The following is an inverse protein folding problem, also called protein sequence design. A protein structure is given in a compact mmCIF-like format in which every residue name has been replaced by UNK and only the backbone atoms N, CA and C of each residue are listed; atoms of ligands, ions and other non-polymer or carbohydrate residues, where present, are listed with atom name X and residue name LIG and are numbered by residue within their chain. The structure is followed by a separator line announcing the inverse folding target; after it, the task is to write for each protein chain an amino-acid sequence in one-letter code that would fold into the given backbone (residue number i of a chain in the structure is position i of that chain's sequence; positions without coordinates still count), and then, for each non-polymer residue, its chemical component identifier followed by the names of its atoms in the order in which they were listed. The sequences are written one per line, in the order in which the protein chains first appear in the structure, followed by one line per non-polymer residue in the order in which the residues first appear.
data_IF_175258460526
#
_entry.id   IF_175258460526
#
_cell.length_a   1.000
_cell.length_b   1.000
_cell.length_c   1.000
_cell.angle_alpha   90.00
_cell.angle_beta   90.00
_cell.angle_gamma   90.00
#
_symmetry.space_group_name_H-M   'P 1'
#
loop_
_entity.id
_entity.type
_entity.pdbx_description
1 polymer ?
#
# COMPACT_ATOMS: atom_id res chain seq x y z
N UNK A 1 -24.76 -9.28 53.73
CA UNK A 1 -25.70 -9.72 52.60
C UNK A 1 -25.97 -8.55 51.95
N UNK A 2 -25.31 -8.19 50.34
CA UNK A 2 -25.62 -7.45 49.63
C UNK A 2 -25.87 -7.81 48.92
N UNK A 3 -26.88 -8.30 48.14
CA UNK A 3 -27.71 -8.39 46.98
C UNK A 3 -27.36 -7.20 46.00
N UNK A 4 -26.76 -7.36 44.70
CA UNK A 4 -26.19 -6.93 43.70
C UNK A 4 -28.00 -7.68 42.28
N UNK A 5 -28.57 -6.44 42.22
CA UNK A 5 -29.34 -6.75 41.40
C UNK A 5 -28.81 -6.40 40.09
N UNK A 6 -29.08 -7.34 38.99
CA UNK A 6 -28.61 -7.02 37.57
C UNK A 6 -29.71 -6.21 36.97
N UNK A 7 -29.48 -5.56 36.31
CA UNK A 7 -30.67 -4.81 34.93
C UNK A 7 -30.01 -4.67 33.78
N UNK A 8 -30.85 -5.92 33.09
CA UNK A 8 -30.61 -6.18 31.52
C UNK A 8 -31.52 -5.18 31.26
N UNK A 9 -30.71 -4.26 29.64
CA UNK A 9 -31.32 -3.15 28.99
C UNK A 9 -31.06 -3.45 27.93
N UNK A 10 -32.53 -4.29 26.87
CA UNK A 10 -32.27 -4.80 25.75
C UNK A 10 -32.49 -3.37 25.10
N UNK A 11 -32.03 -3.20 23.84
CA UNK A 11 -32.47 -1.83 22.51
C UNK A 11 -32.81 -2.44 21.51
N UNK A 12 -33.57 -2.32 20.79
CA UNK A 12 -34.41 -2.55 19.26
C UNK A 12 -33.74 -1.96 18.21
N UNK A 13 -33.48 -2.82 17.46
CA UNK A 13 -33.07 -2.77 16.40
C UNK A 13 -33.77 -1.50 14.96
N UNK A 14 -33.79 -0.37 15.07
CA UNK A 14 -34.52 0.45 14.22
C UNK A 14 -34.01 0.55 12.14
N UNK A 15 -34.97 -0.28 11.59
CA UNK A 15 -34.24 -0.40 9.81
C UNK A 15 -34.38 1.19 9.23
N UNK A 16 -33.64 1.58 8.47
CA UNK A 16 -33.09 2.66 8.10
C UNK A 16 -33.93 2.50 6.64
N UNK A 17 -34.65 3.18 5.95
CA UNK A 17 -35.70 4.12 5.14
C UNK A 17 -34.52 4.87 4.27
N UNK A 18 -34.65 3.87 2.47
CA UNK A 18 -33.81 4.62 1.67
C UNK A 18 -34.56 5.54 1.40
N UNK A 19 -34.73 7.17 0.83
CA UNK A 19 -35.15 7.88 -0.11
C UNK A 19 -34.32 8.55 -0.88
N UNK A 20 -34.46 7.85 -2.28
CA UNK A 20 -34.74 7.90 -3.70
C UNK A 20 -35.33 9.50 -4.40
N UNK A 21 -34.75 10.12 -4.73
CA UNK A 21 -35.20 10.93 -5.41
C UNK A 21 -34.06 12.05 -5.80
N UNK A 22 -33.45 11.64 -7.28
CA UNK A 22 -32.77 12.66 -8.07
C UNK A 22 -33.74 13.55 -8.63
N UNK A 23 -34.10 14.76 -8.66
CA UNK A 23 -34.68 15.52 -9.47
C UNK A 23 -33.79 16.19 -10.88
N UNK A 24 -33.70 15.88 -11.77
CA UNK A 24 -32.65 17.01 -12.70
C UNK A 24 -33.77 17.85 -13.61
N UNK A 25 -32.78 19.04 -13.31
CA UNK A 25 -33.09 20.49 -13.63
C UNK A 25 -32.67 20.58 -15.31
N UNK A 26 -33.25 21.40 -16.66
CA UNK A 26 -32.36 21.35 -17.57
C UNK A 26 -32.24 22.71 -17.32
N UNK A 27 -31.12 22.24 -18.60
CA UNK A 27 -29.73 23.91 -18.78
C UNK A 27 -30.88 24.21 -19.94
N UNK A 28 -31.03 25.25 -20.02
CA UNK A 28 -31.36 26.28 -21.42
C UNK A 28 -29.90 27.18 -22.37
N UNK A 29 -29.78 26.63 -23.26
CA UNK A 29 -28.88 27.17 -24.32
C UNK A 29 -29.12 28.36 -24.47
N UNK A 30 -28.08 29.68 -24.22
CA UNK A 30 -28.53 31.10 -24.43
C UNK A 30 -27.40 30.82 -25.74
N UNK A 31 -27.77 31.80 -27.00
CA UNK A 31 -26.81 31.64 -27.39
C UNK A 31 -26.71 33.27 -27.83
N UNK A 32 -25.34 33.59 -28.04
CA UNK A 32 -24.67 34.98 -28.38
C UNK A 32 -24.83 35.27 -29.69
N UNK A 33 -25.71 36.27 -30.50
CA UNK A 33 -25.66 36.49 -31.55
C UNK A 33 -24.29 37.83 -31.97
N UNK A 34 -23.50 37.56 -33.09
CA UNK A 34 -23.20 38.55 -33.88
C UNK A 34 -21.69 39.63 -33.01
N UNK A 35 -20.83 39.89 -33.84
CA UNK A 35 -20.45 41.07 -34.38
C UNK A 35 -18.52 41.31 -34.16
N UNK A 36 -17.81 41.17 -34.53
CA UNK A 36 -16.52 41.71 -35.20
C UNK A 36 -15.83 41.11 -36.34
N UNK A 37 -15.10 42.27 -36.73
CA UNK A 37 -14.20 43.03 -37.72
C UNK A 37 -13.63 41.20 -38.56
N UNK A 38 -13.87 40.90 -39.77
CA UNK A 38 -12.61 40.37 -40.73
C UNK A 38 -11.93 40.93 -41.04
N UNK A 39 -10.82 41.10 -40.46
CA UNK A 39 -9.47 41.17 -41.12
C UNK A 39 -9.20 40.23 -42.33
N UNK A 40 -9.90 40.41 -43.74
CA UNK A 40 -9.14 39.94 -44.67
C UNK A 40 -7.44 39.49 -44.85
N UNK A 41 -6.75 38.77 -44.26
CA UNK A 41 -5.20 38.50 -44.20
C UNK A 41 -4.91 37.72 -45.16
N UNK A 42 -4.45 38.32 -46.66
CA UNK A 42 -3.98 37.29 -47.87
C UNK A 42 -3.25 37.03 -47.13
N UNK A 43 -2.96 35.65 -46.72
CA UNK A 43 -1.84 34.80 -46.17
C UNK A 43 -1.95 33.26 -46.64
N UNK A 44 -2.28 33.39 -48.15
CA UNK A 44 -1.02 31.79 -47.98
C UNK A 44 -0.12 31.55 -48.85
N UNK A 45 0.86 32.11 -48.05
CA UNK A 45 2.03 31.20 -48.07
C UNK A 45 2.12 30.02 -47.83
N UNK A 46 2.37 29.03 -49.12
CA UNK A 46 2.12 28.02 -48.83
C UNK A 46 3.37 27.42 -48.31
N UNK A 47 3.23 26.85 -46.89
CA UNK A 47 3.87 26.22 -46.10
C UNK A 47 4.72 25.02 -46.64
N UNK A 48 4.35 24.67 -48.01
CA UNK A 48 5.17 23.47 -48.83
C UNK A 48 6.16 24.16 -49.13
N UNK A 49 6.92 25.51 -48.65
CA UNK A 49 8.50 25.70 -48.88
C UNK A 49 9.17 25.75 -47.91
N UNK A 50 8.60 25.40 -46.23
CA UNK A 50 9.01 24.84 -45.54
C UNK A 50 10.40 24.25 -45.39
N UNK A 51 11.32 23.70 -44.96
CA UNK A 51 11.84 22.38 -44.56
C UNK A 51 11.44 21.94 -44.00
N UNK A 52 11.82 20.23 -44.40
CA UNK A 52 11.33 18.95 -43.18
C UNK A 52 11.34 18.93 -41.90
N UNK A 53 12.77 19.90 -41.01
CA UNK A 53 12.86 20.23 -39.98
C UNK A 53 12.04 21.39 -39.00
N UNK A 54 11.92 22.21 -40.22
CA UNK A 54 10.98 23.15 -39.90
C UNK A 54 9.72 23.33 -39.38
N UNK A 55 9.07 22.25 -40.52
CA UNK A 55 7.62 21.35 -40.14
C UNK A 55 7.73 21.16 -39.09
N UNK A 56 8.93 19.79 -38.65
CA UNK A 56 8.60 18.92 -37.39
C UNK A 56 8.61 20.09 -36.18
N UNK A 57 9.81 20.63 -36.32
CA UNK A 57 9.56 21.78 -35.67
C UNK A 57 8.24 22.44 -34.91
N UNK A 58 7.68 23.19 -36.08
CA UNK A 58 6.21 23.60 -35.98
C UNK A 58 5.10 22.44 -35.07
N UNK A 59 5.49 21.17 -36.11
CA UNK A 59 4.27 19.89 -35.05
C UNK A 59 4.41 19.62 -33.61
N UNK A 60 6.18 19.94 -33.36
CA UNK A 60 5.64 19.75 -31.75
C UNK A 60 5.09 21.00 -30.86
N UNK A 61 4.77 22.33 -31.59
CA UNK A 61 4.32 23.27 -30.79
C UNK A 61 2.58 23.67 -31.04
N UNK A 62 2.35 22.90 -31.73
CA UNK A 62 0.71 23.20 -32.46
C UNK A 62 -0.01 22.07 -31.08
N UNK A 63 -1.29 22.06 -30.90
CA UNK A 63 -1.73 21.10 -30.82
C UNK A 63 -2.22 19.89 -31.75
N UNK A 64 -2.38 19.27 -31.04
CA UNK A 64 -2.66 17.57 -31.76
C UNK A 64 -4.12 18.04 -33.13
N UNK A 65 -4.90 17.93 -32.20
CA UNK A 65 -6.63 18.61 -33.10
C UNK A 65 -5.98 19.40 -34.36
N UNK A 66 -5.57 20.47 -34.17
CA UNK A 66 -4.96 21.43 -35.21
C UNK A 66 -3.86 20.98 -36.05
N UNK A 67 -2.79 20.05 -35.56
CA UNK A 67 -1.75 19.27 -36.41
C UNK A 67 -2.52 17.98 -37.60
N UNK A 68 -3.75 17.84 -36.59
CA UNK A 68 -4.41 16.92 -37.59
C UNK A 68 -5.07 17.70 -38.78
N UNK A 69 -5.53 18.88 -38.88
CA UNK A 69 -6.23 19.60 -39.80
C UNK A 69 -4.72 19.95 -40.69
N UNK A 70 -3.82 20.28 -40.21
CA UNK A 70 -2.23 20.72 -40.86
C UNK A 70 -1.69 19.26 -42.05
N UNK A 71 -2.36 18.14 -41.18
CA UNK A 71 -2.15 16.58 -42.15
C UNK A 71 -2.95 16.02 -43.19
N UNK A 72 -4.36 17.14 -42.74
CA UNK A 72 -5.23 16.38 -44.06
C UNK A 72 -4.91 17.30 -45.36
N UNK A 73 -4.30 18.38 -45.24
CA UNK A 73 -3.96 19.02 -46.25
C UNK A 73 -2.66 18.92 -47.06
N UNK A 74 -1.11 18.47 -46.11
CA UNK A 74 -0.53 18.16 -47.12
C UNK A 74 -0.11 16.68 -46.54
N UNK A 75 0.75 15.86 -47.67
CA UNK A 75 0.83 14.76 -47.83
C UNK A 75 1.93 14.52 -47.19
N UNK A 76 3.08 15.54 -46.67
CA UNK A 76 4.28 15.14 -45.88
C UNK A 76 4.17 15.30 -44.40
N UNK A 77 3.07 15.88 -44.23
CA UNK A 77 2.31 15.85 -42.35
C UNK A 77 2.10 14.63 -42.11
N UNK A 78 1.57 13.64 -43.44
CA UNK A 78 0.84 13.03 -42.67
C UNK A 78 2.07 11.30 -42.31
N UNK A 79 2.65 11.58 -43.70
CA UNK A 79 3.98 10.47 -43.12
C UNK A 79 4.95 10.74 -41.80
N UNK A 80 4.72 12.29 -41.11
CA UNK A 80 5.35 12.07 -39.88
C UNK A 80 4.24 12.20 -38.83
N UNK A 81 3.32 12.65 -38.86
CA UNK A 81 2.02 11.90 -38.24
C UNK A 81 1.61 10.69 -37.85
N UNK A 82 2.09 9.92 -38.98
CA UNK A 82 1.94 8.48 -39.18
C UNK A 82 2.84 7.64 -38.32
N UNK A 83 3.79 7.78 -38.08
CA UNK A 83 4.91 7.15 -37.37
C UNK A 83 4.90 7.04 -35.93
N UNK A 84 4.56 5.57 -35.29
CA UNK A 84 4.30 5.58 -34.11
C UNK A 84 5.06 5.81 -33.37
N UNK A 85 5.90 5.82 -33.51
CA UNK A 85 7.36 6.67 -32.70
C UNK A 85 7.25 7.99 -32.18
N UNK A 86 6.92 8.91 -33.26
CA UNK A 86 6.64 10.57 -33.27
C UNK A 86 5.91 10.54 -31.91
N UNK A 87 4.59 9.50 -31.83
CA UNK A 87 3.50 9.84 -30.46
C UNK A 87 3.97 9.84 -29.02
N UNK A 88 4.72 8.47 -29.34
CA UNK A 88 5.73 7.83 -28.45
C UNK A 88 6.82 8.79 -27.72
N UNK A 89 7.40 9.52 -28.21
CA UNK A 89 8.37 10.69 -28.24
C UNK A 89 7.87 11.49 -27.48
N UNK A 90 6.63 11.88 -27.87
CA UNK A 90 5.73 13.03 -28.20
C UNK A 90 4.86 12.96 -26.52
N UNK A 91 4.61 11.85 -26.31
CA UNK A 91 4.12 12.00 -25.14
C UNK A 91 4.70 11.32 -24.01
N UNK A 92 6.25 11.70 -23.84
CA UNK A 92 7.44 11.77 -22.94
C UNK A 92 7.51 13.36 -23.39
N UNK A 93 7.80 13.96 -23.98
CA UNK A 93 7.73 15.60 -24.35
C UNK A 93 7.02 16.21 -23.39
N UNK A 94 5.52 16.11 -23.77
CA UNK A 94 4.21 16.84 -23.26
C UNK A 94 4.57 17.10 -22.00
N UNK A 95 5.11 16.71 -20.72
CA UNK A 95 4.95 17.22 -19.61
C UNK A 95 6.46 17.91 -19.14
N UNK A 96 7.42 17.80 -19.87
CA UNK A 96 8.68 18.53 -19.63
C UNK A 96 8.83 20.16 -20.27
N UNK A 97 8.19 20.22 -21.86
CA UNK A 97 8.53 21.30 -22.76
C UNK A 97 7.89 22.43 -22.96
N UNK A 98 6.84 22.13 -22.05
CA UNK A 98 5.95 22.98 -22.25
C UNK A 98 6.38 24.46 -20.95
N UNK A 99 6.70 23.52 -19.85
CA UNK A 99 7.02 24.04 -18.65
C UNK A 99 8.38 24.74 -18.89
N UNK A 100 9.52 23.97 -19.31
CA UNK A 100 10.61 24.12 -20.08
C UNK A 100 9.81 25.85 -21.02
N UNK A 101 9.75 25.52 -21.57
CA UNK A 101 9.36 27.09 -22.81
C UNK A 101 9.13 28.26 -21.85
N UNK A 102 7.95 27.68 -21.19
CA UNK A 102 7.59 28.91 -20.07
C UNK A 102 8.21 29.30 -19.27
N UNK A 103 8.90 28.78 -18.56
CA UNK A 103 10.03 28.90 -17.95
C UNK A 103 11.21 29.35 -19.04
N UNK A 104 11.45 29.05 -20.13
CA UNK A 104 12.15 29.80 -20.95
C UNK A 104 11.64 31.28 -21.51
N UNK A 105 10.83 31.82 -21.26
CA UNK A 105 9.89 33.20 -21.44
C UNK A 105 9.43 34.12 -20.12
N UNK A 106 9.77 33.23 -19.41
CA UNK A 106 9.73 33.95 -17.67
C UNK A 106 11.42 33.93 -17.62
N UNK A 107 12.23 33.72 -18.12
CA UNK A 107 13.87 33.23 -17.87
C UNK A 107 14.25 34.53 -18.74
N UNK A 108 13.17 36.13 -18.98
CA UNK A 108 13.67 37.06 -18.93
C UNK A 108 13.88 37.30 -17.47
N UNK A 109 14.75 37.27 -17.04
CA UNK A 109 15.40 37.74 -15.29
C UNK A 109 15.71 39.14 -15.69
N UNK A 110 14.53 39.87 -16.05
CA UNK A 110 14.31 41.24 -15.39
C UNK A 110 15.39 41.11 -13.88
N UNK A 111 16.24 41.81 -14.04
CA UNK A 111 16.98 42.45 -12.74
C UNK A 111 16.11 43.02 -11.50
N UNK A 112 15.72 42.11 -10.88
CA UNK A 112 14.78 41.94 -9.88
C UNK A 112 16.07 41.63 -8.78
N UNK A 113 16.12 42.83 -8.39
CA UNK A 113 16.51 43.25 -6.97
C UNK A 113 16.18 42.12 -5.91
N UNK A 114 16.32 41.38 -4.78
CA UNK A 114 16.26 41.21 -3.78
C UNK A 114 15.48 42.35 -3.41
N UNK A 115 14.24 42.36 -2.73
CA UNK A 115 13.42 43.20 -1.78
C UNK A 115 14.57 43.76 -0.56
N UNK A 116 14.77 42.50 0.19
CA UNK A 116 15.39 42.40 1.51
C UNK A 116 16.47 43.55 1.63
N UNK A 117 17.81 43.05 0.35
CA UNK A 117 18.99 43.18 -0.04
C UNK A 117 19.51 44.03 -0.90
N UNK A 118 18.40 44.58 -1.66
CA UNK A 118 18.88 44.78 -2.73
C UNK A 118 20.16 44.27 -3.57
N UNK A 119 20.39 42.77 -3.66
CA UNK A 119 20.93 42.31 -4.53
C UNK A 119 20.54 41.21 -5.89
N UNK A 120 21.30 41.72 -6.81
CA UNK A 120 20.86 41.31 -7.65
C UNK A 120 20.82 39.76 -7.97
N UNK A 121 21.39 39.07 -6.95
CA UNK A 121 21.52 37.41 -7.32
C UNK A 121 20.25 36.56 -7.30
N UNK A 122 20.49 35.38 -8.28
CA UNK A 122 19.50 34.58 -8.51
C UNK A 122 18.46 34.38 -7.39
N UNK A 123 16.99 35.09 -7.90
CA UNK A 123 15.80 34.52 -6.54
C UNK A 123 15.50 33.19 -6.70
N UNK A 124 15.45 32.72 -5.53
CA UNK A 124 14.80 31.25 -5.15
C UNK A 124 14.40 30.85 -5.68
N UNK A 125 14.27 29.53 -5.95
CA UNK A 125 13.31 28.78 -7.27
C UNK A 125 11.84 28.58 -6.36
N UNK A 126 11.68 28.50 -5.12
CA UNK A 126 10.90 28.94 -3.98
C UNK A 126 9.90 29.68 -3.69
N UNK A 127 10.13 30.90 -4.19
CA UNK A 127 9.61 32.49 -3.51
C UNK A 127 9.16 33.14 -5.18
N UNK A 128 7.82 33.13 -5.77
CA UNK A 128 7.34 34.14 -6.10
C UNK A 128 7.49 35.43 -5.63
N UNK A 129 8.56 35.09 -4.44
CA UNK A 129 8.76 36.76 -3.62
C UNK A 129 9.99 36.90 -4.28
N UNK A 130 10.28 37.95 -4.07
CA UNK A 130 11.67 38.80 -5.01
C UNK A 130 12.93 38.86 -3.85
N UNK A 131 12.88 37.70 -2.93
CA UNK A 131 14.35 37.50 -1.83
C UNK A 131 14.83 36.66 -2.10
N UNK A 132 16.33 36.70 -2.16
CA UNK A 132 17.62 35.95 -2.38
C UNK A 132 17.52 34.93 -1.36
N UNK A 133 18.47 33.73 -1.28
CA UNK A 133 18.66 32.72 -0.85
C UNK A 133 19.55 32.65 0.56
N UNK A 134 20.30 34.22 0.30
CA UNK A 134 20.63 34.76 1.66
C UNK A 134 19.65 35.59 2.40
N UNK A 135 18.94 35.94 1.96
CA UNK A 135 17.99 37.05 2.95
C UNK A 135 16.70 35.93 3.07
N UNK A 136 16.40 34.74 2.57
CA UNK A 136 14.99 33.91 2.70
C UNK A 136 16.05 32.38 3.13
N UNK A 137 16.55 32.15 3.95
CA UNK A 137 17.31 30.71 4.50
C UNK A 137 15.90 29.93 5.20
N UNK A 138 14.54 30.38 4.60
CA UNK A 138 14.17 29.42 5.40
C UNK A 138 13.78 28.05 4.84
N UNK A 139 13.75 27.10 5.77
CA UNK A 139 14.03 25.56 5.61
C UNK A 139 12.90 25.40 4.65
N UNK A 140 13.86 24.38 3.73
CA UNK A 140 12.20 23.54 2.81
C UNK A 140 12.22 22.38 3.90
N UNK A 141 10.22 22.00 3.81
CA UNK A 141 10.17 20.87 4.54
C UNK A 141 9.47 19.52 3.08
N UNK A 142 9.63 18.56 3.35
CA UNK A 142 9.29 18.13 2.55
C UNK A 142 8.00 17.57 2.76
N UNK A 143 6.88 16.93 1.85
CA UNK A 143 5.85 16.90 2.34
C UNK A 143 5.35 16.19 3.56
N UNK A 144 6.22 14.98 3.45
CA UNK A 144 5.51 14.29 4.53
C UNK A 144 5.75 14.35 5.77
N UNK A 145 7.08 15.43 5.86
CA UNK A 145 7.21 16.06 7.31
C UNK A 145 5.85 17.35 7.22
N UNK A 146 5.80 17.62 6.42
CA UNK A 146 4.95 19.06 6.55
C UNK A 146 3.29 18.57 6.81
N UNK A 147 3.07 17.18 6.37
CA UNK A 147 1.77 16.25 7.05
C UNK A 147 1.74 15.94 8.35
N UNK A 148 3.14 15.67 8.55
CA UNK A 148 3.21 14.79 10.25
C UNK A 148 3.63 15.97 11.25
N UNK A 149 4.03 17.10 10.97
CA UNK A 149 4.72 18.10 11.96
C UNK A 149 3.50 19.38 11.90
N UNK A 150 2.89 19.57 10.93
CA UNK A 150 1.66 20.27 10.84
C UNK A 150 0.26 19.88 10.76
N UNK A 151 0.11 18.14 10.95
CA UNK A 151 -0.77 17.69 11.29
C UNK A 151 -2.02 18.28 9.71
N UNK A 152 -0.76 18.41 8.58
CA UNK A 152 -2.38 19.35 7.45
C UNK A 152 -2.19 17.59 6.41
N UNK A 153 -3.43 17.85 5.79
CA UNK A 153 -4.01 16.46 5.23
C UNK A 153 -3.47 17.22 3.41
N UNK A 154 -4.07 16.24 2.54
CA UNK A 154 -3.07 16.08 1.12
C UNK A 154 -4.07 17.86 0.13
N UNK A 155 -5.18 17.79 0.72
CA UNK A 155 -5.75 18.65 0.19
C UNK A 155 -5.61 20.44 0.50
N UNK A 156 -4.94 19.90 2.22
CA UNK A 156 -4.30 21.50 2.71
C UNK A 156 -3.04 22.09 1.92
N UNK A 157 -1.73 20.83 1.19
CA UNK A 157 -0.59 21.21 0.92
C UNK A 157 -1.07 21.77 -0.36
N UNK A 158 -1.59 20.94 -1.15
CA UNK A 158 -1.89 21.28 -2.62
C UNK A 158 -2.18 22.90 -2.96
N UNK A 159 -2.68 23.43 -2.16
CA UNK A 159 -3.15 24.71 -2.34
C UNK A 159 -1.63 26.01 -1.69
N UNK A 160 -0.90 24.91 -1.43
CA UNK A 160 0.98 26.03 -1.28
C UNK A 160 1.51 25.54 -2.28
N UNK A 161 2.12 26.54 -2.59
CA UNK A 161 3.32 26.53 -3.53
C UNK A 161 4.57 25.42 -2.84
N UNK A 162 5.19 24.53 -4.11
CA UNK A 162 5.95 23.55 -3.78
C UNK A 162 7.13 23.40 -5.10
N UNK A 163 8.18 23.09 -4.45
CA UNK A 163 9.39 22.64 -5.85
C UNK A 163 9.72 21.41 -5.45
N UNK A 164 9.78 20.42 -6.90
CA UNK A 164 9.62 19.06 -7.17
C UNK A 164 11.44 19.16 -7.11
N UNK A 165 11.51 17.79 -6.51
CA UNK A 165 12.76 17.38 -6.49
C UNK A 165 12.92 16.28 -6.68
N UNK A 166 14.57 15.66 -7.22
CA UNK A 166 14.68 14.30 -7.66
C UNK A 166 14.68 13.75 -6.47
N UNK A 167 13.86 12.32 -5.70
CA UNK A 167 14.35 12.01 -4.10
C UNK A 167 15.52 11.59 -4.21
N UNK A 168 16.58 11.97 -3.18
CA UNK A 168 17.70 11.46 -3.23
C UNK A 168 18.09 9.84 -2.60
N UNK A 169 17.45 9.46 -2.45
CA UNK A 169 17.56 8.03 -1.83
C UNK A 169 17.37 6.98 -2.81
N UNK A 170 15.76 7.58 -3.55
CA UNK A 170 15.31 6.64 -4.18
C UNK A 170 14.84 7.61 -5.82
N UNK A 171 16.04 7.94 -6.56
CA UNK A 171 16.06 8.34 -7.99
C UNK A 171 15.01 8.25 -8.96
N UNK A 172 14.67 6.56 -9.00
CA UNK A 172 12.98 5.96 -9.99
C UNK A 172 12.08 6.14 -9.19
N UNK A 173 12.07 6.94 -7.93
CA UNK A 173 10.93 6.85 -7.46
C UNK A 173 9.61 8.05 -7.86
N UNK A 174 9.19 8.65 -7.61
CA UNK A 174 7.98 9.83 -7.67
C UNK A 174 9.16 11.14 -7.05
N UNK A 175 9.05 12.70 -7.85
CA UNK A 175 9.67 13.61 -7.60
C UNK A 175 8.93 13.77 -6.31
N UNK A 176 10.04 14.10 -5.24
CA UNK A 176 9.46 14.84 -4.06
C UNK A 176 9.28 15.58 -4.04
N UNK A 177 7.97 16.59 -3.31
CA UNK A 177 7.60 18.06 -3.20
C UNK A 177 8.44 18.50 -2.29
N UNK A 178 9.01 19.86 -2.21
CA UNK A 178 9.72 20.24 -0.77
C UNK A 178 8.55 21.72 -0.91
N UNK A 179 8.37 22.25 0.24
CA UNK A 179 7.80 23.38 0.90
C UNK A 179 8.15 24.66 1.65
N UNK A 180 7.87 24.89 1.50
CA UNK A 180 8.93 26.69 2.40
C UNK A 180 8.05 26.38 4.10
N UNK A 181 8.80 26.19 4.52
CA UNK A 181 8.53 25.82 6.28
C UNK A 181 7.64 27.21 6.58
N UNK A 182 7.75 28.16 6.78
CA UNK A 182 7.00 29.14 6.85
C UNK A 182 5.64 29.77 6.53
N UNK A 183 5.57 29.23 5.10
CA UNK A 183 4.22 29.39 4.60
C UNK A 183 3.08 27.82 4.89
N UNK A 184 4.04 26.71 5.25
CA UNK A 184 3.23 25.76 5.79
C UNK A 184 3.01 26.05 7.27
N UNK A 185 3.60 26.91 7.74
CA UNK A 185 3.44 26.71 9.64
C UNK A 185 2.41 27.71 9.42
N UNK A 186 2.37 29.28 8.37
CA UNK A 186 1.39 30.33 8.66
C UNK A 186 0.09 29.82 8.40
N UNK A 187 0.18 28.75 7.22
CA UNK A 187 -1.21 28.07 7.03
C UNK A 187 -1.66 27.03 8.01
N UNK A 188 -1.10 26.41 8.42
CA UNK A 188 -1.52 25.44 9.75
C UNK A 188 -1.65 26.51 10.74
N UNK A 189 -0.98 27.56 11.00
CA UNK A 189 -1.62 28.44 12.34
C UNK A 189 -3.12 29.24 12.22
N UNK A 190 -3.24 29.53 10.42
CA UNK A 190 -4.16 30.08 9.96
C UNK A 190 -5.68 29.15 10.53
N UNK A 191 -5.09 27.78 9.99
CA UNK A 191 -6.13 26.46 10.13
C UNK A 191 -6.30 26.02 11.43
N UNK A 192 -5.89 26.41 12.24
CA UNK A 192 -5.43 25.54 13.61
C UNK A 192 -5.92 27.13 15.03
N UNK A 193 -6.15 27.99 14.24
CA UNK A 193 -5.99 29.02 15.38
C UNK A 193 -4.95 29.14 15.77
N UNK A 194 -3.60 29.35 15.64
CA UNK A 194 -2.30 29.62 15.97
C UNK A 194 -1.64 28.43 16.64
N UNK A 195 -0.39 28.50 17.56
CA UNK A 195 0.65 27.66 17.96
C UNK A 195 -0.39 26.75 18.87
N UNK A 196 -1.06 27.35 19.46
CA UNK A 196 -1.62 26.62 20.46
C UNK A 196 -2.65 25.34 19.89
N UNK A 197 -3.49 26.10 19.28
CA UNK A 197 -4.50 25.23 18.95
C UNK A 197 -3.87 23.86 17.92
N UNK A 198 -2.86 24.15 16.96
CA UNK A 198 -1.99 22.93 16.66
C UNK A 198 -1.33 22.45 17.49
N UNK A 199 -1.26 22.58 18.59
CA UNK A 199 -0.20 21.70 20.05
C UNK A 199 -1.32 21.11 20.23
N UNK A 200 -2.78 21.46 20.06
CA UNK A 200 -4.13 21.04 20.80
C UNK A 200 -4.19 19.82 20.07
N UNK A 201 -4.16 20.16 18.70
CA UNK A 201 -4.30 19.04 17.25
C UNK A 201 -3.31 17.83 17.45
N UNK A 202 -2.07 18.21 18.09
CA UNK A 202 -1.31 17.11 18.02
C UNK A 202 -1.10 16.35 19.70
N UNK A 203 -1.74 16.85 20.42
CA UNK A 203 -1.68 15.76 21.60
C UNK A 203 -3.27 15.36 21.06
N UNK A 204 -4.88 15.41 20.44
CA UNK A 204 -5.51 14.89 20.28
C UNK A 204 -4.91 13.79 19.13
N UNK A 205 -4.18 14.07 18.52
CA UNK A 205 -3.42 13.27 17.55
C UNK A 205 -3.08 11.46 18.17
N UNK A 206 -2.03 11.90 19.08
CA UNK A 206 -1.52 11.05 20.14
C UNK A 206 -2.72 10.20 20.79
N UNK A 207 -3.01 10.48 21.16
CA UNK A 207 -4.34 9.98 21.88
C UNK A 207 -5.22 9.06 21.27
N UNK A 208 -6.08 9.72 20.18
CA UNK A 208 -6.20 8.77 19.42
C UNK A 208 -5.32 7.58 19.08
N UNK A 209 -4.57 7.51 18.52
CA UNK A 209 -3.18 6.71 18.27
C UNK A 209 -3.04 5.49 19.43
N UNK A 210 -2.94 6.11 20.75
CA UNK A 210 -3.08 5.56 22.15
C UNK A 210 -4.15 4.26 21.95
N UNK A 211 -5.33 5.68 21.87
CA UNK A 211 -6.69 4.78 21.63
C UNK A 211 -6.67 3.15 20.76
N UNK A 212 -6.31 3.84 19.46
CA UNK A 212 -6.39 2.64 18.50
C UNK A 212 -5.25 1.19 18.76
N UNK A 213 -3.92 1.62 19.36
CA UNK A 213 -3.14 0.68 20.02
C UNK A 213 -3.40 -0.21 21.13
N UNK A 214 -4.11 0.47 22.17
CA UNK A 214 -4.75 0.06 22.78
C UNK A 214 -6.02 -0.92 22.53
N UNK A 215 -7.22 -0.55 21.82
CA UNK A 215 -8.21 -1.10 20.96
C UNK A 215 -7.32 -2.75 20.55
N UNK A 216 -6.25 -2.61 19.55
CA UNK A 216 -5.69 -3.61 18.65
C UNK A 216 -5.38 -4.59 19.86
N UNK A 217 -4.53 -4.21 20.98
CA UNK A 217 -3.65 -5.05 21.81
C UNK A 217 -5.06 -5.93 22.50
N UNK A 218 -6.16 -5.02 23.13
CA UNK A 218 -7.25 -5.70 23.71
C UNK A 218 -7.88 -7.08 22.75
N UNK A 219 -7.96 -6.87 21.21
CA UNK A 219 -8.31 -7.26 20.51
C UNK A 219 -7.46 -8.41 20.50
N UNK A 220 -5.72 -8.54 20.06
CA UNK A 220 -5.19 -9.20 19.95
C UNK A 220 -5.43 -10.32 21.32
N UNK A 221 -5.25 -9.95 22.73
CA UNK A 221 -5.58 -10.51 23.15
C UNK A 221 -7.14 -11.36 23.79
N UNK A 222 -8.02 -10.42 23.40
CA UNK A 222 -8.89 -11.76 23.34
C UNK A 222 -9.31 -12.60 22.45
N UNK A 223 -8.77 -12.70 21.10
CA UNK A 223 -8.62 -13.82 20.43
C UNK A 223 -7.44 -14.71 20.86
N UNK A 224 -6.72 -14.08 21.20
CA UNK A 224 -5.46 -14.86 22.04
C UNK A 224 -6.08 -16.04 23.22
N UNK A 225 -6.73 -15.28 23.89
CA UNK A 225 -7.40 -15.78 25.46
C UNK A 225 -8.67 -16.94 24.77
N UNK A 226 -9.53 -16.50 23.50
CA UNK A 226 -10.55 -17.67 22.99
C UNK A 226 -9.83 -18.80 22.01
N UNK A 227 -8.29 -18.50 21.44
CA UNK A 227 -7.94 -19.14 21.12
C UNK A 227 -7.25 -20.58 22.37
N UNK A 228 -6.91 -19.88 23.18
CA UNK A 228 -6.27 -20.59 24.27
C UNK A 228 -7.41 -21.76 25.39
N UNK A 229 -8.72 -21.06 25.05
CA UNK A 229 -9.75 -21.68 25.93
C UNK A 229 -10.55 -23.14 24.83
N UNK A 230 -10.10 -22.27 23.50
CA UNK A 230 -10.73 -23.70 22.58
C UNK A 230 -9.55 -24.22 22.14
N UNK A 231 -8.38 -24.34 22.71
CA UNK A 231 -7.25 -25.24 22.69
C UNK A 231 -7.06 -26.24 23.84
N UNK A 232 -7.44 -25.40 24.93
CA UNK A 232 -7.91 -26.45 26.16
C UNK A 232 -8.79 -27.70 26.17
N UNK A 233 -9.90 -27.36 25.58
CA UNK A 233 -10.56 -28.56 25.19
C UNK A 233 -9.63 -29.98 24.34
N UNK A 234 -9.02 -29.89 23.86
CA UNK A 234 -8.13 -30.47 22.87
C UNK A 234 -7.23 -30.84 24.50
N UNK A 235 -7.00 -30.37 25.25
CA UNK A 235 -5.86 -30.68 26.11
C UNK A 235 -4.43 -30.24 25.33
N UNK A 236 -4.71 -29.20 24.09
CA UNK A 236 -3.52 -28.28 24.35
C UNK A 236 -3.13 -27.26 24.54
N UNK A 237 -1.95 -26.77 24.75
CA UNK A 237 -1.48 -26.09 24.98
C UNK A 237 -1.01 -24.32 23.61
N UNK A 238 -1.55 -23.47 23.82
CA UNK A 238 -1.38 -22.51 22.84
C UNK A 238 0.17 -22.37 22.56
N UNK A 239 0.91 -22.40 21.49
CA UNK A 239 1.85 -22.39 20.78
C UNK A 239 2.08 -21.27 20.20
N UNK A 240 3.15 -20.62 20.54
CA UNK A 240 3.71 -18.98 20.19
C UNK A 240 4.63 -19.42 19.03
N UNK A 241 5.16 -20.16 18.69
CA UNK A 241 6.00 -20.33 17.74
C UNK A 241 5.06 -20.85 16.12
N UNK A 242 4.02 -20.96 16.20
CA UNK A 242 2.89 -21.51 15.26
C UNK A 242 2.30 -20.14 14.63
N UNK A 243 2.59 -20.24 13.43
CA UNK A 243 2.27 -19.17 12.14
C UNK A 243 0.93 -19.05 12.15
N UNK A 244 0.27 -20.39 12.44
CA UNK A 244 -1.47 -19.83 11.68
C UNK A 244 -2.07 -19.71 13.60
N UNK A 245 -1.31 -19.62 14.30
CA UNK A 245 -2.23 -19.44 15.50
C UNK A 245 -1.57 -18.00 15.57
N UNK A 246 -0.40 -16.97 15.19
CA UNK A 246 0.22 -16.48 14.95
C UNK A 246 -0.69 -15.31 14.21
N UNK A 247 -1.14 -15.64 13.04
CA UNK A 247 -2.47 -15.10 12.01
C UNK A 247 -3.42 -15.29 12.28
N UNK A 248 -4.11 -16.27 13.15
CA UNK A 248 -5.22 -15.95 13.81
C UNK A 248 -5.67 -14.80 14.82
N UNK A 249 -4.61 -14.64 15.80
CA UNK A 249 -4.53 -13.63 16.64
C UNK A 249 -4.80 -12.64 16.22
N UNK A 250 -3.06 -11.81 15.23
CA UNK A 250 -3.52 -11.00 14.32
C UNK A 250 -4.25 -10.40 13.48
N UNK A 251 -5.04 -11.35 13.22
CA UNK A 251 -6.07 -11.48 12.04
C UNK A 251 -5.91 -11.27 10.17
N UNK A 252 -4.58 -12.02 10.47
CA UNK A 252 -4.52 -11.93 9.33
C UNK A 252 -4.65 -12.98 8.60
N UNK A 253 -4.19 -13.27 6.92
CA UNK A 253 -4.82 -14.57 6.10
C UNK A 253 -5.75 -15.02 6.31
N UNK A 254 -6.81 -14.51 6.55
CA UNK A 254 -8.19 -15.09 6.80
C UNK A 254 -8.66 -16.01 7.56
N UNK A 255 -7.12 -16.29 8.76
CA UNK A 255 -7.48 -17.88 9.57
C UNK A 255 -8.12 -17.80 10.41
N UNK A 256 -9.33 -18.84 10.22
CA UNK A 256 -10.53 -18.77 11.24
C UNK A 256 -9.82 -19.65 12.32
N UNK A 257 -10.76 -19.42 14.15
CA UNK A 257 -10.78 -20.12 15.02
C UNK A 257 -10.71 -21.74 14.81
N UNK A 258 -11.65 -22.02 14.01
CA UNK A 258 -11.52 -23.62 13.90
C UNK A 258 -10.26 -24.01 12.70
N UNK A 259 -9.85 -23.36 11.63
CA UNK A 259 -8.31 -24.00 11.09
C UNK A 259 -7.24 -23.71 11.71
N UNK A 260 -6.94 -22.65 13.17
CA UNK A 260 -6.20 -23.11 13.66
C UNK A 260 -6.03 -24.00 14.70
N UNK A 261 -7.24 -24.20 15.38
CA UNK A 261 -7.59 -25.73 16.16
C UNK A 261 -7.15 -26.53 15.30
N UNK A 262 -7.98 -26.70 14.49
CA UNK A 262 -7.43 -28.14 13.23
C UNK A 262 -5.89 -27.96 13.10
N UNK A 263 -5.14 -27.45 12.70
CA UNK A 263 -4.17 -27.52 12.64
C UNK A 263 -2.88 -27.29 13.88
N UNK A 264 -3.27 -26.97 14.99
CA UNK A 264 -2.60 -27.44 16.33
C UNK A 264 -2.98 -28.84 16.58
N UNK A 265 -4.67 -29.49 16.47
CA UNK A 265 -4.09 -30.72 16.79
C UNK A 265 -3.77 -31.62 15.85
N UNK A 266 -3.58 -30.91 14.74
CA UNK A 266 -2.91 -31.87 13.43
C UNK A 266 -1.35 -32.19 13.76
N UNK A 267 -0.69 -31.09 14.39
CA UNK A 267 0.63 -30.81 14.39
C UNK A 267 0.75 -31.42 16.08
N UNK A 268 -0.20 -31.36 16.99
CA UNK A 268 0.00 -32.64 17.72
C UNK A 268 -0.05 -33.88 17.65
N UNK A 269 -0.57 -34.25 16.88
CA UNK A 269 -1.01 -35.55 16.24
C UNK A 269 0.06 -36.13 15.58
N UNK A 270 0.96 -35.45 15.03
CA UNK A 270 1.65 -36.00 13.87
C UNK A 270 3.35 -35.93 14.79
N UNK A 271 3.73 -34.87 15.49
CA UNK A 271 4.74 -34.64 16.53
C UNK A 271 4.90 -35.28 17.47
N UNK A 272 3.23 -36.07 17.89
CA UNK A 272 3.41 -36.96 19.56
C UNK A 272 3.28 -38.26 19.41
N UNK A 273 2.24 -38.27 18.36
CA UNK A 273 1.94 -39.80 17.62
C UNK A 273 2.43 -40.89 16.91
N UNK A 274 3.26 -39.96 15.93
CA UNK A 274 3.94 -40.44 15.34
C UNK A 274 4.91 -40.31 15.25
N UNK A 275 5.80 -41.64 14.45
CA UNK A 275 7.53 -41.36 14.20
C UNK A 275 7.93 -40.27 13.42
N UNK A 276 6.97 -39.59 12.99
CA UNK A 276 7.36 -38.29 11.93
C UNK A 276 8.62 -37.90 12.09
N UNK A 277 9.18 -37.60 13.71
CA UNK A 277 10.43 -37.13 13.69
C UNK A 277 12.11 -38.05 12.95
N UNK A 278 11.40 -39.26 13.36
CA UNK A 278 12.48 -40.47 12.62
C UNK A 278 12.50 -40.31 11.16
N UNK A 279 11.13 -40.70 10.48
CA UNK A 279 11.34 -40.56 9.10
C UNK A 279 11.52 -39.00 8.62
N UNK A 280 11.48 -37.93 9.11
CA UNK A 280 12.40 -36.59 8.60
C UNK A 280 13.71 -36.66 9.03
N UNK A 281 13.93 -37.19 9.71
CA UNK A 281 15.87 -37.05 10.27
C UNK A 281 16.41 -38.50 8.90
N UNK A 282 16.07 -39.33 8.35
CA UNK A 282 15.87 -40.24 7.60
C UNK A 282 16.12 -39.76 6.06
N UNK A 283 14.65 -38.94 5.95
CA UNK A 283 14.67 -38.31 4.25
C UNK A 283 15.73 -37.32 4.34
N UNK A 284 15.99 -36.28 5.40
CA UNK A 284 16.75 -35.27 5.50
C UNK A 284 18.31 -35.79 5.02
N UNK A 285 18.99 -36.82 5.64
CA UNK A 285 19.87 -37.93 5.77
C UNK A 285 20.01 -38.13 4.29
N UNK A 286 19.34 -38.84 3.65
CA UNK A 286 19.26 -38.76 2.19
C UNK A 286 19.44 -37.61 1.36
N UNK A 287 18.52 -36.91 1.30
CA UNK A 287 18.62 -35.43 0.87
C UNK A 287 19.90 -34.39 0.53
N UNK A 288 20.40 -34.92 2.20
CA UNK A 288 21.78 -34.33 1.99
C UNK A 288 22.88 -35.02 1.17
N UNK A 289 23.07 -36.35 1.61
CA UNK A 289 23.88 -37.00 0.92
C UNK A 289 23.52 -37.22 -0.04
N UNK A 290 22.68 -36.66 -1.30
CA UNK A 290 22.47 -36.34 -2.30
C UNK A 290 23.05 -35.20 -3.19
N UNK A 291 23.95 -34.23 -2.20
CA UNK A 291 24.48 -33.32 -2.80
C UNK A 291 23.71 -31.89 -2.82
N UNK A 292 22.56 -32.09 -2.44
CA UNK A 292 21.82 -30.79 -3.05
C UNK A 292 22.11 -29.21 -1.88
N UNK A 293 22.86 -29.22 -2.14
CA UNK A 293 23.28 -27.64 -1.34
C UNK A 293 23.08 -26.15 -2.38
N UNK A 294 21.54 -26.54 -3.04
CA UNK A 294 21.51 -25.48 -4.01
C UNK A 294 20.32 -24.43 -3.41
N UNK A 295 19.58 -23.31 -4.18
CA UNK A 295 18.92 -22.22 -3.94
C UNK A 295 17.10 -23.44 -3.85
N UNK A 296 17.21 -24.44 -4.54
CA UNK A 296 15.94 -25.05 -4.38
C UNK A 296 15.73 -26.05 -3.04
N UNK A 297 16.35 -26.11 -2.22
CA UNK A 297 16.36 -26.85 -0.98
C UNK A 297 15.26 -26.35 -0.42
N UNK A 298 14.43 -25.21 -0.16
CA UNK A 298 13.84 -24.88 0.46
C UNK A 298 12.03 -25.96 -0.21
N UNK A 299 11.95 -25.92 -1.83
CA UNK A 299 11.44 -26.29 -2.37
C UNK A 299 11.01 -27.90 -2.14
N UNK A 300 12.13 -28.55 -2.43
CA UNK A 300 12.29 -29.95 -2.18
C UNK A 300 12.31 -30.39 -0.85
N UNK A 301 12.77 -29.68 0.68
CA UNK A 301 12.26 -29.20 2.02
C UNK A 301 10.86 -29.77 2.00
N UNK A 302 10.27 -28.42 1.58
CA UNK A 302 8.91 -28.60 2.21
C UNK A 302 7.91 -29.56 1.38
N UNK A 303 8.30 -30.06 0.03
CA UNK A 303 7.66 -31.87 -0.41
C UNK A 303 8.05 -32.57 0.22
N UNK A 304 9.27 -32.54 0.95
CA UNK A 304 9.99 -33.96 1.60
C UNK A 304 8.78 -33.95 2.99
N UNK A 305 8.92 -32.44 3.66
CA UNK A 305 7.93 -32.38 4.75
C UNK A 305 6.86 -33.24 4.64
N UNK A 306 5.81 -32.42 3.65
CA UNK A 306 4.78 -32.97 3.59
C UNK A 306 4.63 -34.44 3.26
N UNK A 307 5.58 -35.39 2.32
CA UNK A 307 5.46 -36.45 2.69
C UNK A 307 5.65 -37.51 3.61
N UNK A 308 6.16 -37.40 4.19
CA UNK A 308 6.88 -37.99 5.35
C UNK A 308 5.82 -37.73 6.72
N UNK A 309 5.19 -36.45 6.84
CA UNK A 309 3.96 -36.54 7.38
C UNK A 309 2.55 -37.43 6.88
N UNK A 310 2.80 -37.32 5.91
CA UNK A 310 1.39 -38.08 5.04
C UNK A 310 2.00 -39.77 5.14
N UNK A 311 3.31 -40.00 5.35
CA UNK A 311 3.40 -41.55 5.65
C UNK A 311 3.65 -41.80 7.45
N UNK A 312 3.28 -40.98 7.94
CA UNK A 312 3.52 -41.20 9.25
C UNK A 312 2.28 -40.89 9.95
N UNK A 313 1.16 -40.35 9.32
CA UNK A 313 -0.09 -40.55 9.37
C UNK A 313 -0.82 -41.55 8.95
N UNK A 314 -0.13 -42.48 7.72
CA UNK A 314 -0.74 -43.51 7.32
C UNK A 314 -0.68 -44.90 8.35
N UNK A 315 1.04 -44.22 9.30
CA UNK A 315 1.25 -45.50 10.01
C UNK A 315 0.71 -45.27 11.31
N UNK A 316 0.04 -44.54 11.31
CA UNK A 316 -0.67 -44.32 12.68
C UNK A 316 -2.29 -44.95 12.77
N UNK A 317 -2.35 -44.75 11.64
CA UNK A 317 -3.78 -44.99 10.73
C UNK A 317 -3.72 -46.76 11.11
N UNK A 318 -2.85 -47.40 10.68
CA UNK A 318 -2.85 -48.59 10.20
C UNK A 318 -2.63 -48.98 11.75
N UNK A 319 -1.59 -48.56 12.41
CA UNK A 319 -1.65 -49.22 14.05
C UNK A 319 -3.07 -49.03 14.74
N UNK A 320 -3.72 -47.71 14.89
CA UNK A 320 -4.93 -47.73 15.92
C UNK A 320 -6.00 -49.09 14.93
N UNK A 321 -6.16 -49.40 13.84
CA UNK A 321 -6.87 -49.97 13.38
C UNK A 321 -6.72 -51.33 13.56
N UNK A 322 -4.91 -52.00 14.14
CA UNK A 322 -4.68 -53.19 15.01
C UNK A 322 -4.98 -53.08 16.10
N UNK A 323 -4.75 -51.79 17.05
CA UNK A 323 -5.00 -52.29 17.95
C UNK A 323 -6.46 -51.92 18.52
N UNK A 324 -7.30 -51.47 17.74
CA UNK A 324 -8.97 -51.36 18.17
C UNK A 324 -9.47 -53.07 17.64
N UNK A 325 -8.60 -53.64 16.78
CA UNK A 325 -9.12 -54.79 16.61
C UNK A 325 -9.16 -56.04 17.77
N UNK A 326 -8.14 -55.58 18.96
CA UNK A 326 -7.50 -56.16 19.58
C UNK A 326 -9.00 -56.73 20.79
N UNK A 327 -8.75 -57.70 21.70
CA UNK A 327 -9.99 -57.81 22.57
C UNK A 327 -10.00 -56.80 23.81
N UNK A 328 -10.44 -56.52 24.16
CA UNK A 328 -10.21 -55.10 25.53
C UNK A 328 -9.45 -55.61 26.69
N UNK A 329 -9.19 -57.17 26.98
CA UNK A 329 -8.52 -56.84 27.88
C UNK A 329 -7.09 -56.95 27.35
N UNK A 330 -6.53 -56.95 26.00
CA UNK A 330 -5.05 -56.59 25.43
C UNK A 330 -4.98 -55.13 24.84
N UNK A 331 -5.44 -54.27 25.07
CA UNK A 331 -5.96 -52.83 25.24
C UNK A 331 -4.72 -51.90 26.32
N UNK A 332 -3.83 -52.41 26.39
CA UNK A 332 -3.15 -51.64 27.38
C UNK A 332 -2.11 -50.80 27.14
N UNK A 333 -2.37 -50.25 26.25
CA UNK A 333 -1.59 -48.67 25.67
C UNK A 333 -1.77 -47.88 26.21
N UNK A 334 -0.96 -46.81 26.66
CA UNK A 334 -1.30 -44.96 27.33
C UNK A 334 -2.27 -44.44 26.01
N UNK A 335 -2.90 -44.07 26.75
CA UNK A 335 -3.44 -42.99 25.90
C UNK A 335 -3.16 -41.57 26.28
N UNK A 336 -2.82 -40.57 25.31
CA UNK A 336 -2.88 -39.55 24.97
C UNK A 336 -3.79 -38.75 26.03
N UNK A 337 -3.96 -37.52 26.61
CA UNK A 337 -5.00 -36.33 26.78
C UNK A 337 -5.84 -36.39 25.74
N UNK A 338 -5.53 -36.28 24.45
CA UNK A 338 -6.38 -35.76 23.33
C UNK A 338 -6.77 -37.51 22.87
N UNK A 339 -7.05 -38.61 23.60
CA UNK A 339 -7.95 -39.73 23.38
C UNK A 339 -7.33 -40.52 22.53
N UNK A 340 -6.07 -40.53 21.98
CA UNK A 340 -5.23 -40.89 20.85
C UNK A 340 -4.06 -42.21 21.27
N UNK A 341 -3.69 -43.21 20.78
CA UNK A 341 -2.79 -44.40 21.43
C UNK A 341 -1.21 -43.49 20.93
N UNK A 342 -0.50 -43.89 22.10
CA UNK A 342 1.02 -43.51 21.50
C UNK A 342 1.70 -44.43 20.80
N UNK A 343 2.00 -43.93 19.52
CA UNK A 343 2.44 -45.27 18.88
C UNK A 343 3.57 -46.12 19.44
N UNK A 344 4.38 -45.29 20.15
CA UNK A 344 6.06 -45.52 20.81
C UNK A 344 5.56 -47.03 21.55
N UNK A 345 4.41 -47.07 22.40
CA UNK A 345 3.99 -48.02 23.04
C UNK A 345 3.63 -49.18 22.31
N UNK A 346 3.12 -48.68 21.18
CA UNK A 346 1.98 -49.86 20.83
C UNK A 346 3.28 -50.85 19.46
N UNK A 347 4.21 -49.74 19.24
CA UNK A 347 5.21 -50.45 18.64
C UNK A 347 6.03 -51.31 19.71
N UNK A 348 6.13 -50.98 20.72
CA UNK A 348 6.94 -51.73 21.84
C UNK A 348 6.40 -53.29 22.43
N UNK A 349 5.01 -53.06 22.52
CA UNK A 349 4.18 -54.37 22.31
C UNK A 349 3.69 -54.79 21.82
N UNK A 350 4.27 -55.10 20.33
CA UNK A 350 4.22 -55.84 19.37
C UNK A 350 5.78 -56.48 19.25
N UNK A 351 6.84 -56.05 19.76
CA UNK A 351 8.18 -56.87 20.15
C UNK A 351 8.17 -57.74 21.07
#
# INVERSE_FOLDING_TARGET
MCSLQEEDAMEDDKPCQSISSHQTCPMEIVTPSDGQAVVQVSETATLQGLSFELKQRICELIDPTDARSLSQTARVWRQILSRRQFWQERQILRFDRAILLSAELDNRVLDTQCKACGTTKLLSEFTGKQNCTKCHPDETIPKTNAKKEYVLTEKDLSKLYYVRRKNPRYRSTRPMHLYLRSDVAAYAYAKYHGPKGLAAMHKKMRNLEKAREMHTKARIQARREKLAKELKVYHLDLRDDSKTCNDYIQGINNVTLPDAVKTMRHMHIVHIHTNYHQLLDQNLDAARNAGQKSPGFVKVWEKTKKKVEREAMEELRSAERGYWALPANKRNAEMCACGKVLLKDWMAAKK
#
